data_IF_457051180687
#
_entry.id   IF_457051180687
#
_cell.length_a   1.000
_cell.length_b   1.000
_cell.length_c   1.000
_cell.angle_alpha   90.00
_cell.angle_beta   90.00
_cell.angle_gamma   90.00
#
_symmetry.space_group_name_H-M   'P 1'
#
loop_
_entity.id
_entity.type
_entity.pdbx_description
1 polymer ?
#
# COMPACT_ATOMS: atom_id res chain seq x y z
N UNK A 1 29.25 18.25 -17.73
CA UNK A 1 28.43 17.29 -17.65
C UNK A 1 28.09 16.41 -16.69
N UNK A 2 26.61 16.31 -16.52
CA UNK A 2 26.09 15.69 -15.80
C UNK A 2 25.67 14.24 -16.62
N UNK A 3 27.08 13.25 -16.28
CA UNK A 3 26.59 11.72 -17.52
C UNK A 3 25.33 11.35 -16.27
N UNK A 4 25.11 11.64 -15.26
CA UNK A 4 24.08 10.86 -14.32
C UNK A 4 22.85 12.08 -13.74
N UNK A 5 21.19 11.32 -14.33
CA UNK A 5 20.45 11.74 -13.69
C UNK A 5 20.05 10.92 -12.43
N UNK A 6 20.04 11.22 -11.28
CA UNK A 6 19.43 10.53 -10.52
C UNK A 6 17.76 10.48 -10.30
N UNK A 7 17.28 9.78 -9.75
CA UNK A 7 15.66 9.46 -9.65
C UNK A 7 15.31 9.47 -8.17
N UNK A 8 14.76 10.67 -7.46
CA UNK A 8 14.47 11.24 -6.12
C UNK A 8 13.15 11.04 -6.21
N UNK A 9 12.71 11.81 -4.85
CA UNK A 9 11.24 11.78 -4.56
C UNK A 9 10.35 13.05 -5.74
N UNK A 10 11.13 13.88 -5.50
CA UNK A 10 10.50 15.32 -6.46
C UNK A 10 10.73 14.53 -7.93
N UNK A 11 11.54 13.70 -8.60
CA UNK A 11 11.40 12.76 -9.83
C UNK A 11 10.49 11.82 -10.11
N UNK A 12 9.81 11.51 -8.76
CA UNK A 12 8.65 10.27 -8.76
C UNK A 12 7.20 10.76 -8.85
N UNK A 13 7.32 12.24 -8.28
CA UNK A 13 6.06 12.84 -8.60
C UNK A 13 5.89 13.56 -9.67
N UNK A 14 7.28 14.18 -10.51
CA UNK A 14 6.63 14.46 -11.98
C UNK A 14 6.65 13.10 -12.92
N UNK A 15 7.03 11.80 -12.06
CA UNK A 15 6.68 10.56 -13.28
C UNK A 15 4.89 10.54 -13.11
N UNK A 16 4.34 10.89 -11.90
CA UNK A 16 3.00 10.80 -11.92
C UNK A 16 2.67 11.35 -12.82
N UNK A 17 3.09 13.01 -12.90
CA UNK A 17 2.60 14.50 -13.71
C UNK A 17 2.83 13.51 -15.03
N UNK A 18 3.23 12.78 -15.79
CA UNK A 18 4.01 12.65 -16.82
C UNK A 18 3.35 11.54 -17.36
N UNK A 19 2.71 10.57 -16.23
CA UNK A 19 1.33 9.35 -16.79
C UNK A 19 0.53 9.51 -16.56
N UNK A 20 -0.01 10.30 -15.67
CA UNK A 20 -1.60 11.08 -16.09
C UNK A 20 -1.90 11.82 -17.40
N UNK A 21 -0.80 12.89 -17.78
CA UNK A 21 -0.64 13.09 -18.86
C UNK A 21 -0.59 12.64 -20.07
N UNK A 22 0.30 11.07 -20.37
CA UNK A 22 0.43 10.50 -21.60
C UNK A 22 -0.93 9.40 -21.40
N UNK A 23 -1.55 9.22 -20.47
CA UNK A 23 -2.62 7.90 -20.58
C UNK A 23 -3.83 8.70 -20.43
N UNK A 24 -4.22 10.24 -20.20
CA UNK A 24 -5.11 10.79 -19.59
C UNK A 24 -6.19 10.91 -19.13
N UNK A 25 -5.29 9.66 -17.90
CA UNK A 25 -6.40 9.67 -16.74
C UNK A 25 -6.25 10.54 -15.83
N UNK A 26 -6.39 11.42 -14.65
CA UNK A 26 -6.46 11.77 -13.63
C UNK A 26 -5.95 11.46 -11.96
N UNK A 27 -4.95 11.84 -11.85
CA UNK A 27 -4.23 10.93 -10.87
C UNK A 27 -5.18 10.96 -9.53
N UNK A 28 -6.58 10.82 -9.64
CA UNK A 28 -7.41 10.64 -8.65
C UNK A 28 -8.13 8.90 -9.29
N UNK A 29 -7.17 8.32 -10.45
CA UNK A 29 -7.40 6.78 -10.68
C UNK A 29 -6.11 6.64 -10.65
N UNK A 30 -5.20 6.80 -10.07
CA UNK A 30 -3.90 6.51 -10.47
C UNK A 30 -3.73 5.37 -8.52
N UNK A 31 -2.86 4.53 -8.89
CA UNK A 31 -2.62 3.58 -7.57
C UNK A 31 -1.08 3.65 -7.62
N UNK A 32 -0.67 4.09 -6.11
CA UNK A 32 0.92 4.15 -6.58
C UNK A 32 1.29 3.31 -4.98
N UNK A 33 2.38 2.83 -5.13
CA UNK A 33 2.81 2.09 -3.88
C UNK A 33 4.24 2.58 -3.86
N UNK A 34 4.65 2.65 -1.94
CA UNK A 34 6.17 3.45 -1.48
C UNK A 34 6.46 2.39 -0.73
N UNK A 35 8.01 2.66 -0.29
CA UNK A 35 8.02 1.68 0.99
C UNK A 35 9.25 2.86 1.24
N UNK A 36 9.20 3.88 0.94
CA UNK A 36 10.90 4.52 1.61
C UNK A 36 10.95 6.47 1.36
N UNK A 37 11.78 6.40 1.52
CA UNK A 37 11.43 8.21 2.02
C UNK A 37 11.85 9.18 0.24
N UNK A 38 12.45 7.91 -1.01
CA UNK A 38 12.17 8.32 -2.08
C UNK A 38 10.75 8.29 -2.30
N UNK A 39 9.94 7.78 -2.16
CA UNK A 39 8.71 7.61 -2.07
C UNK A 39 7.87 8.98 -2.07
N UNK A 40 8.00 9.53 -1.07
CA UNK A 40 7.17 10.70 -0.19
C UNK A 40 6.27 11.59 -1.25
N UNK A 41 7.29 11.72 -2.12
CA UNK A 41 6.71 13.18 -2.86
C UNK A 41 5.55 12.35 -4.11
N UNK A 42 5.76 11.57 -4.43
CA UNK A 42 4.68 10.94 -4.78
C UNK A 42 3.77 10.25 -4.20
N UNK A 43 3.71 9.61 -3.39
CA UNK A 43 2.62 9.50 -2.42
C UNK A 43 1.64 10.69 -1.85
N UNK A 44 2.97 11.52 -1.29
CA UNK A 44 1.72 12.71 -1.38
C UNK A 44 0.95 13.26 -2.26
N UNK A 45 1.14 13.65 -3.40
CA UNK A 45 0.90 14.16 -4.66
C UNK A 45 -0.30 13.07 -4.81
N UNK A 46 -0.43 12.05 -5.01
CA UNK A 46 -1.57 10.90 -5.10
C UNK A 46 -2.78 11.00 -4.05
N UNK A 47 -2.27 11.19 -2.49
CA UNK A 47 -2.98 11.62 -1.88
C UNK A 47 -3.76 12.80 -1.42
N UNK A 48 -3.07 13.48 -2.03
CA UNK A 48 -3.56 15.37 -2.34
C UNK A 48 -4.65 15.40 -3.31
N UNK A 49 -4.53 14.38 -4.52
CA UNK A 49 -5.07 14.64 -5.73
C UNK A 49 -6.15 13.61 -5.89
N UNK A 50 -6.50 12.48 -4.50
CA UNK A 50 -7.56 11.63 -4.31
C UNK A 50 -6.98 10.62 -4.88
N UNK A 51 -6.18 9.99 -5.21
CA UNK A 51 -5.46 8.88 -5.86
C UNK A 51 -5.39 7.92 -4.44
N UNK A 52 -4.91 6.79 -4.91
CA UNK A 52 -4.57 5.69 -4.14
C UNK A 52 -3.08 5.57 -3.65
N UNK A 53 -2.74 6.08 -2.39
CA UNK A 53 -1.66 6.27 -1.96
C UNK A 53 -0.99 5.07 -0.99
N UNK A 54 -0.37 3.83 -1.36
CA UNK A 54 -0.08 2.97 -0.55
C UNK A 54 1.76 3.03 -0.02
N UNK A 55 1.20 2.72 1.54
CA UNK A 55 2.52 2.66 1.88
C UNK A 55 3.06 0.87 1.90
N UNK A 56 3.52 0.37 1.23
CA UNK A 56 4.31 -1.15 1.39
C UNK A 56 5.21 -1.49 2.25
N UNK A 57 4.73 -2.17 2.78
CA UNK A 57 6.04 -2.80 4.17
C UNK A 57 6.97 -1.33 4.39
N UNK A 58 6.58 -0.36 4.35
CA UNK A 58 6.93 1.04 4.77
C UNK A 58 7.65 1.22 5.97
N UNK A 59 8.06 2.67 5.98
CA UNK A 59 8.20 3.04 7.50
C UNK A 59 7.39 4.65 7.93
N UNK A 60 8.01 4.88 8.56
CA UNK A 60 6.69 6.17 9.17
C UNK A 60 7.02 7.53 8.28
N UNK A 61 8.04 7.73 7.50
CA UNK A 61 7.86 8.50 6.38
C UNK A 61 6.74 8.34 5.25
N UNK A 62 6.39 7.26 4.79
CA UNK A 62 5.42 6.50 3.80
C UNK A 62 4.23 6.55 4.38
N UNK A 63 4.03 5.81 5.20
CA UNK A 63 2.56 5.74 6.81
C UNK A 63 1.84 7.27 6.65
N UNK A 64 2.90 8.48 6.77
CA UNK A 64 2.43 9.59 7.01
C UNK A 64 1.89 10.54 5.47
N UNK A 65 1.87 9.85 4.48
CA UNK A 65 2.36 10.44 2.92
C UNK A 65 1.36 9.38 2.19
N UNK A 66 0.91 8.34 2.81
CA UNK A 66 0.04 7.22 2.22
C UNK A 66 -1.58 7.78 2.64
N UNK A 67 -2.13 7.37 1.98
CA UNK A 67 -3.36 6.92 2.73
C UNK A 67 -4.23 5.86 2.89
N UNK A 68 -3.05 4.36 2.08
CA UNK A 68 -3.80 2.97 2.99
C UNK A 68 -2.31 2.49 3.07
N UNK A 69 -2.16 1.34 3.96
CA UNK A 69 -1.22 0.72 4.67
C UNK A 69 -1.33 -0.58 4.18
N UNK A 70 -0.28 -0.97 3.39
CA UNK A 70 -0.08 -2.35 3.47
C UNK A 70 0.95 -3.33 3.76
N UNK A 71 0.38 -4.60 4.99
CA UNK A 71 1.95 -5.30 5.56
C UNK A 71 1.40 -6.30 5.26
N UNK A 72 2.94 -6.91 4.46
CA UNK A 72 2.68 -8.52 3.22
C UNK A 72 3.77 -9.09 3.18
N UNK A 73 3.86 -10.29 3.30
CA UNK A 73 4.84 -11.04 2.68
C UNK A 73 5.25 -10.97 1.26
N UNK A 74 4.35 -10.78 0.44
CA UNK A 74 4.43 -11.05 -1.07
C UNK A 74 3.68 -9.67 -1.55
N UNK A 75 3.94 -9.70 -2.91
CA UNK A 75 2.97 -8.74 -3.51
C UNK A 75 1.56 -8.66 -3.99
N UNK A 76 1.41 -10.33 -3.71
CA UNK A 76 -0.06 -10.87 -4.38
C UNK A 76 -0.97 -9.94 -3.37
N UNK A 77 -0.84 -9.03 -2.07
CA UNK A 77 -1.46 -8.94 -0.88
C UNK A 77 -1.94 -7.44 -1.37
N UNK A 78 -1.73 -7.06 -2.99
CA UNK A 78 -1.82 -5.58 -3.25
C UNK A 78 -2.99 -5.69 -4.26
N UNK A 79 -3.39 -6.83 -4.70
CA UNK A 79 -4.36 -7.41 -5.72
C UNK A 79 -5.91 -6.82 -4.71
N UNK A 80 -6.36 -6.78 -4.25
CA UNK A 80 -7.63 -6.50 -3.49
C UNK A 80 -7.83 -4.70 -3.72
N UNK A 81 -6.55 -3.99 -3.65
CA UNK A 81 -6.92 -2.24 -3.81
C UNK A 81 -6.98 -2.10 -5.39
N UNK A 82 -6.75 -3.04 -6.22
CA UNK A 82 -6.41 -3.04 -7.67
C UNK A 82 -8.03 -3.05 -8.36
N UNK A 83 -8.86 -4.43 -7.53
CA UNK A 83 -10.01 -4.84 -7.71
C UNK A 83 -10.60 -3.90 -7.21
N UNK A 84 -10.75 -3.35 -6.16
CA UNK A 84 -11.83 -2.65 -5.11
C UNK A 84 -11.73 -0.93 -5.07
N UNK A 85 -10.69 -0.43 -6.12
CA UNK A 85 -9.87 0.72 -6.46
C UNK A 85 -11.36 1.88 -5.85
N UNK A 86 -12.56 1.36 -6.95
CA UNK A 86 -13.95 2.70 -6.92
C UNK A 86 -14.77 2.55 -5.24
N UNK A 87 -14.73 1.42 -4.85
CA UNK A 87 -14.95 1.41 -3.37
C UNK A 87 -14.64 0.90 -2.40
N UNK A 88 -12.92 1.72 -2.60
CA UNK A 88 -12.17 1.33 -1.47
C UNK A 88 -12.25 1.52 -0.24
N UNK A 89 -12.96 2.94 0.23
CA UNK A 89 -13.68 3.37 1.35
C UNK A 89 -14.28 1.92 2.31
N UNK A 90 -15.24 1.46 1.40
CA UNK A 90 -16.51 0.03 1.96
C UNK A 90 -15.75 -0.95 1.68
N UNK A 91 -14.69 -1.15 1.25
CA UNK A 91 -13.80 -2.12 1.10
C UNK A 91 -12.86 -2.31 2.30
N UNK A 92 -11.94 -1.20 2.94
CA UNK A 92 -11.02 -1.10 3.62
C UNK A 92 -11.76 -1.30 5.30
N UNK A 93 -12.96 -0.89 5.31
CA UNK A 93 -13.87 -0.68 6.56
C UNK A 93 -14.29 -2.23 7.20
N UNK A 94 -14.42 -3.17 6.06
CA UNK A 94 -14.87 -4.45 5.78
C UNK A 94 -13.26 -5.55 6.12
N UNK A 95 -12.10 -4.87 5.45
CA UNK A 95 -10.85 -5.77 5.53
C UNK A 95 -10.70 -5.55 6.95
N UNK A 96 -10.52 -4.16 7.45
CA UNK A 96 -9.93 -4.27 8.64
C UNK A 96 -10.66 -4.83 9.85
N UNK A 97 -12.31 -4.82 9.69
CA UNK A 97 -13.06 -5.00 10.89
C UNK A 97 -12.81 -6.97 11.15
N UNK A 98 -12.22 -7.40 10.05
CA UNK A 98 -12.51 -8.95 9.75
C UNK A 98 -10.95 -9.33 9.92
N UNK A 99 -10.09 -8.45 9.99
CA UNK A 99 -8.30 -9.30 9.44
C UNK A 99 -8.47 -10.10 10.44
N UNK A 100 -8.54 -10.07 11.41
CA UNK A 100 -8.20 -11.08 12.86
C UNK A 100 -8.65 -12.56 12.18
N UNK A 101 -10.17 -12.66 11.74
CA UNK A 101 -10.78 -13.77 11.14
C UNK A 101 -10.01 -14.00 10.13
N UNK A 102 -9.62 -13.17 9.26
CA UNK A 102 -9.11 -13.77 7.56
C UNK A 102 -7.73 -13.95 7.81
N UNK A 103 -6.78 -13.64 9.15
CA UNK A 103 -5.74 -13.87 9.01
C UNK A 103 -5.24 -15.41 9.87
N UNK A 104 -6.23 -15.65 10.45
CA UNK A 104 -5.97 -17.02 11.47
C UNK A 104 -6.28 -17.80 10.12
N UNK A 105 -7.63 -18.08 8.72
CA UNK A 105 -7.59 -18.59 7.85
C UNK A 105 -8.24 -18.14 6.30
N UNK A 106 -7.19 -18.03 5.53
CA UNK A 106 -7.39 -17.49 4.61
C UNK A 106 -9.17 -17.74 3.49
N UNK A 107 -9.67 -18.86 4.14
CA UNK A 107 -10.83 -19.56 4.05
C UNK A 107 -11.77 -18.96 4.50
N UNK A 108 -11.97 -17.81 5.27
CA UNK A 108 -12.76 -17.14 6.17
C UNK A 108 -13.27 -15.97 5.54
N UNK A 109 -12.31 -15.63 4.17
CA UNK A 109 -13.05 -14.59 3.36
C UNK A 109 -13.79 -15.02 2.83
N UNK A 110 -15.16 -14.30 2.51
CA UNK A 110 -16.12 -14.42 2.15
C UNK A 110 -16.06 -14.30 1.01
N UNK A 111 -17.42 -14.88 0.42
CA UNK A 111 -17.15 -14.98 -0.78
C UNK A 111 -17.81 -13.33 -1.41
N UNK A 112 -17.27 -12.90 -2.56
CA UNK A 112 -17.54 -11.81 -2.97
C UNK A 112 -17.03 -10.45 -2.29
N UNK A 113 -16.27 -10.57 -1.30
CA UNK A 113 -15.22 -9.58 -0.88
C UNK A 113 -14.30 -9.33 -1.55
N UNK A 114 -13.32 -10.21 -2.13
CA UNK A 114 -12.33 -10.19 -3.08
C UNK A 114 -12.90 -11.47 -4.20
N UNK A 115 -12.28 -11.37 -5.59
CA UNK A 115 -12.44 -12.56 -6.46
C UNK A 115 -12.15 -13.41 -5.49
N UNK A 116 -12.25 -15.22 -6.51
CA UNK A 116 -12.40 -16.58 -6.25
C UNK A 116 -10.54 -16.36 -6.57
N UNK A 117 -9.84 -15.76 -7.43
CA UNK A 117 -8.57 -15.68 -7.99
C UNK A 117 -7.81 -15.46 -6.89
N UNK A 118 -8.09 -14.18 -6.17
CA UNK A 118 -7.32 -13.61 -5.19
C UNK A 118 -7.35 -14.19 -3.92
N UNK A 119 -8.33 -14.96 -3.45
CA UNK A 119 -8.57 -16.08 -2.62
C UNK A 119 -8.04 -17.10 -2.48
N UNK A 120 -7.87 -17.77 -3.86
CA UNK A 120 -7.38 -19.00 -4.08
C UNK A 120 -5.53 -18.84 -3.86
N UNK A 121 -5.42 -17.32 -4.26
CA UNK A 121 -4.24 -17.05 -3.95
C UNK A 121 -3.59 -17.34 -2.59
N UNK A 122 -4.60 -16.51 -2.10
CA UNK A 122 -4.38 -16.11 -0.20
C UNK A 122 -4.32 -17.88 0.75
N UNK A 123 -5.02 -18.74 0.23
CA UNK A 123 -5.27 -19.94 0.52
C UNK A 123 -4.45 -20.33 0.24
N UNK A 124 -3.84 -20.96 -1.21
CA UNK A 124 -2.40 -21.66 -1.57
C UNK A 124 -1.32 -21.41 -1.01
N UNK A 125 -0.59 -19.92 -0.63
CA UNK A 125 0.28 -19.61 0.19
C UNK A 125 -0.02 -19.57 1.27
N UNK A 126 -0.81 -19.40 1.71
CA UNK A 126 -1.38 -19.62 3.36
C UNK A 126 -0.91 -17.69 4.26
N UNK A 127 -1.35 -17.24 3.43
CA UNK A 127 -1.06 -16.23 4.04
C UNK A 127 -2.39 -14.72 3.49
N UNK A 128 -2.57 -13.70 4.54
CA UNK A 128 -3.59 -12.75 4.09
C UNK A 128 -3.03 -11.16 4.34
N UNK A 129 -2.88 -10.75 3.40
CA UNK A 129 -2.33 -8.97 3.66
C UNK A 129 -3.06 -8.20 4.67
N UNK A 130 -1.93 -7.70 5.66
CA UNK A 130 -3.52 -6.83 6.58
C UNK A 130 -3.05 -5.35 5.77
N UNK A 131 -4.56 -4.89 5.16
CA UNK A 131 -4.27 -3.62 5.05
C UNK A 131 -5.47 -2.84 5.59
N UNK A 132 -4.83 -2.01 6.11
CA UNK A 132 -5.02 -0.86 6.87
C UNK A 132 -5.14 0.81 6.24
N UNK A 133 -6.57 1.44 6.33
CA UNK A 133 -6.96 3.08 5.87
C UNK A 133 -6.28 3.76 6.75
N UNK A 134 -5.68 4.34 6.35
CA UNK A 134 -4.82 5.93 7.16
C UNK A 134 -5.48 6.79 7.62
N UNK A 135 -6.72 7.68 7.04
CA UNK A 135 -7.76 8.67 6.82
C UNK A 135 -7.47 8.99 8.26
N UNK A 136 -7.80 7.86 9.34
CA UNK A 136 -9.06 8.72 10.05
C UNK A 136 -7.64 7.72 11.70
N UNK A 137 -6.81 7.77 11.14
CA UNK A 137 -6.29 6.81 12.84
C UNK A 137 -5.34 7.84 13.86
N UNK A 138 -5.59 7.69 14.71
CA UNK A 138 -5.19 8.61 15.32
C UNK A 138 -3.63 8.27 15.92
N UNK A 139 -2.64 8.75 16.39
CA UNK A 139 -1.18 8.94 16.14
C UNK A 139 -0.68 7.57 16.88
N UNK A 140 -1.16 7.23 18.05
CA UNK A 140 -1.02 5.77 18.86
C UNK A 140 -1.18 4.22 17.45
N UNK A 141 -2.39 4.49 16.85
CA UNK A 141 -2.91 2.89 15.96
C UNK A 141 -1.88 3.76 14.56
N UNK A 142 -0.86 4.91 14.17
CA UNK A 142 -0.35 5.44 13.28
C UNK A 142 1.24 4.64 13.87
N UNK A 143 1.45 4.72 14.85
CA UNK A 143 2.65 4.27 15.61
C UNK A 143 2.47 3.14 15.42
N UNK A 144 1.44 1.72 15.71
CA UNK A 144 1.28 0.64 15.82
C UNK A 144 1.52 0.38 14.29
N UNK A 145 1.11 0.85 13.00
CA UNK A 145 0.83 0.38 11.82
C UNK A 145 2.59 0.82 11.49
N UNK A 146 3.19 1.87 11.60
CA UNK A 146 4.87 1.69 11.64
C UNK A 146 5.54 0.50 12.22
N UNK A 147 4.47 0.14 13.43
CA UNK A 147 5.93 -0.79 13.72
C UNK A 147 5.67 -2.01 13.12
N UNK A 148 4.46 -2.78 12.04
CA UNK A 148 4.15 -3.56 11.70
C UNK A 148 4.40 -3.79 10.79
N UNK A 149 4.59 -2.26 9.87
CA UNK A 149 5.38 -2.36 8.54
C UNK A 149 6.78 -2.42 8.63
N UNK A 150 7.51 -1.74 9.48
CA UNK A 150 8.97 -2.28 10.06
C UNK A 150 9.18 -3.47 10.21
N UNK A 151 8.03 -4.45 10.64
CA UNK A 151 8.64 -5.64 11.12
C UNK A 151 8.67 -6.66 10.16
N UNK A 152 7.52 -6.39 9.16
CA UNK A 152 7.56 -7.19 7.96
C UNK A 152 8.50 -6.58 6.88
N UNK A 153 9.02 -5.61 7.18
CA UNK A 153 10.27 -5.08 6.26
C UNK A 153 11.67 -5.98 6.69
N UNK A 154 11.46 -5.79 7.47
CA UNK A 154 12.73 -6.68 8.09
C UNK A 154 12.44 -8.16 7.81
N UNK A 155 11.67 -8.71 7.81
CA UNK A 155 11.33 -9.97 7.39
C UNK A 155 11.32 -10.50 5.98
N UNK A 156 10.90 -9.46 5.20
CA UNK A 156 11.26 -9.31 3.91
C UNK A 156 12.50 -9.00 3.23
N UNK A 157 12.62 -8.31 3.67
CA UNK A 157 14.27 -7.93 3.25
C UNK A 157 15.27 -8.15 4.11
N UNK A 158 15.53 -8.34 5.20
CA UNK A 158 16.99 -9.17 5.82
C UNK A 158 17.32 -7.78 6.34
N UNK A 159 18.23 -7.60 6.41
CA UNK A 159 19.28 -6.80 7.25
C UNK A 159 19.23 -5.22 6.20
N UNK A 160 18.80 -5.62 5.38
CA UNK A 160 18.83 -4.43 4.39
C UNK A 160 17.61 -3.67 4.62
N UNK A 161 16.06 -4.19 5.09
CA UNK A 161 15.12 -3.31 5.79
C UNK A 161 15.61 -2.75 6.81
N UNK A 162 17.27 -2.48 7.24
CA UNK A 162 17.01 -1.47 7.88
C UNK A 162 17.56 -0.29 7.80
N UNK A 163 18.12 -0.30 6.93
CA UNK A 163 18.65 0.94 5.80
C UNK A 163 17.35 1.88 4.67
N UNK A 164 17.61 3.17 4.86
CA UNK A 164 16.60 4.09 4.21
C UNK A 164 15.27 3.57 4.66
#
# INVERSE_FOLDING_TARGET
MNKVQVRGGIRKELAVEAISKKTKAPISEIVALGDSITDINMLQRLKDEGGVAVSFNGNRFTVGRANIAITTVNNLGTLPIFEYKDSIESFLDLWEKNYDEFRSNPRNIPEGLISNEIKNYFVKYQFVPEIENLKNKSNRELDIIIAKQKKMRKKVRGWAGNLG
#
